data_IF_060523818856
#
_entry.id   IF_060523818856
#
_cell.length_a   1.000
_cell.length_b   1.000
_cell.length_c   1.000
_cell.angle_alpha   90.00
_cell.angle_beta   90.00
_cell.angle_gamma   90.00
#
_symmetry.space_group_name_H-M   'P 1'
#
loop_
_entity.id
_entity.type
_entity.pdbx_description
1 polymer ?
#
# COMPACT_ATOMS: atom_id res chain seq x y z
N UNK A 1 35.85 -25.78 57.57
CA UNK A 1 35.53 -24.61 57.87
C UNK A 1 34.58 -23.76 56.78
N UNK A 2 33.47 -23.37 56.74
CA UNK A 2 32.77 -22.90 55.48
C UNK A 2 31.43 -22.91 55.80
N UNK A 3 30.96 -21.08 56.10
CA UNK A 3 29.57 -20.83 56.41
C UNK A 3 28.57 -21.29 55.34
N UNK A 4 27.24 -21.67 55.73
CA UNK A 4 26.41 -21.74 54.68
C UNK A 4 25.53 -20.02 54.64
N UNK A 5 25.67 -19.58 53.73
CA UNK A 5 24.47 -18.42 53.19
C UNK A 5 23.23 -18.90 53.02
N UNK A 6 22.32 -18.19 53.48
CA UNK A 6 21.06 -18.76 53.50
C UNK A 6 20.09 -17.79 52.17
N UNK A 7 19.88 -18.14 51.61
CA UNK A 7 19.02 -17.64 50.24
C UNK A 7 17.38 -17.79 51.00
N UNK A 8 16.32 -17.02 50.73
CA UNK A 8 15.30 -16.71 51.06
C UNK A 8 14.13 -16.54 49.92
N UNK A 9 13.54 -17.99 49.58
CA UNK A 9 12.37 -17.43 48.82
C UNK A 9 11.05 -17.42 48.99
N UNK A 10 10.49 -16.32 48.76
CA UNK A 10 9.15 -16.20 49.22
C UNK A 10 8.04 -16.71 48.16
N UNK A 11 7.63 -17.41 48.07
CA UNK A 11 6.72 -17.56 47.12
C UNK A 11 5.42 -17.13 47.91
N UNK A 12 4.67 -16.39 46.53
CA UNK A 12 3.19 -15.70 47.02
C UNK A 12 2.44 -16.83 45.92
N UNK A 13 1.54 -17.80 46.36
CA UNK A 13 0.68 -17.87 46.06
C UNK A 13 -0.50 -16.59 45.15
N UNK A 14 -1.08 -17.01 44.10
CA UNK A 14 -1.78 -16.17 43.10
C UNK A 14 -2.95 -17.03 43.26
N UNK A 15 -4.33 -16.56 44.34
CA UNK A 15 -5.38 -17.66 44.23
C UNK A 15 -6.06 -16.62 42.57
N UNK A 16 -6.41 -17.82 41.89
CA UNK A 16 -7.41 -17.15 40.62
C UNK A 16 -8.95 -16.90 40.76
N UNK A 17 -9.31 -15.63 41.17
CA UNK A 17 -10.56 -15.87 40.72
C UNK A 17 -10.89 -14.78 39.08
N UNK A 18 -11.34 -15.51 38.48
CA UNK A 18 -12.03 -15.16 37.50
C UNK A 18 -13.75 -14.24 37.82
N UNK A 19 -13.29 -12.82 37.18
CA UNK A 19 -15.02 -12.17 37.55
C UNK A 19 -14.96 -11.61 36.27
N UNK A 20 -16.41 -12.26 35.52
CA UNK A 20 -16.65 -11.96 34.57
C UNK A 20 -18.09 -10.75 35.04
N UNK A 21 -18.07 -9.75 34.80
CA UNK A 21 -19.07 -8.97 34.92
C UNK A 21 -19.12 -7.71 33.49
N UNK A 22 -20.03 -7.14 32.38
CA UNK A 22 -19.96 -6.58 31.52
C UNK A 22 -19.44 -4.96 31.46
N UNK A 23 -19.03 -4.78 30.67
CA UNK A 23 -18.49 -2.97 30.62
C UNK A 23 -19.76 -2.29 30.03
N UNK A 24 -20.98 -1.73 30.81
CA UNK A 24 -21.58 -1.27 29.99
C UNK A 24 -21.75 0.01 31.17
N UNK A 25 -20.50 1.39 30.80
CA UNK A 25 -20.37 2.19 31.37
C UNK A 25 -19.92 3.43 29.95
N UNK A 26 -21.41 4.26 30.02
CA UNK A 26 -21.31 5.43 29.09
C UNK A 26 -20.39 5.38 28.80
N UNK A 27 -20.20 6.04 27.13
CA UNK A 27 -19.18 6.82 26.00
C UNK A 27 -20.02 8.20 26.95
N UNK A 28 -19.38 8.96 27.94
CA UNK A 28 -18.91 10.21 28.49
C UNK A 28 -18.28 11.17 27.34
N UNK A 29 -18.66 11.14 26.24
CA UNK A 29 -18.11 12.39 25.64
C UNK A 29 -17.80 13.73 26.16
N UNK A 30 -16.41 13.64 26.59
CA UNK A 30 -15.67 14.90 26.57
C UNK A 30 -16.08 15.82 26.17
N UNK A 31 -17.12 16.84 25.74
CA UNK A 31 -16.82 18.03 24.66
C UNK A 31 -16.13 18.87 25.74
N UNK A 32 -14.63 18.87 24.92
CA UNK A 32 -13.99 20.50 25.26
C UNK A 32 -14.79 21.20 25.00
N UNK A 33 -15.57 21.83 25.79
CA UNK A 33 -16.41 23.35 25.99
C UNK A 33 -15.02 24.21 26.62
N UNK A 34 -13.94 25.11 26.07
CA UNK A 34 -13.20 25.69 26.56
C UNK A 34 -14.26 27.01 26.71
N UNK A 35 -14.84 27.25 28.20
CA UNK A 35 -14.96 28.39 28.49
C UNK A 35 -14.01 29.59 29.08
N UNK A 36 -14.04 30.41 27.56
CA UNK A 36 -13.22 31.77 27.84
C UNK A 36 -13.68 32.62 28.84
N UNK A 37 -12.93 32.68 29.53
CA UNK A 37 -12.62 33.38 31.22
C UNK A 37 -12.65 34.96 30.61
N UNK A 38 -13.41 36.04 31.06
CA UNK A 38 -12.79 36.99 30.49
C UNK A 38 -11.48 37.42 30.71
N UNK A 39 -10.66 37.64 30.37
CA UNK A 39 -9.25 37.69 30.83
C UNK A 39 -8.95 39.21 30.94
N UNK A 40 -8.95 39.44 31.94
CA UNK A 40 -8.96 40.99 32.74
C UNK A 40 -6.95 40.65 32.91
N UNK A 41 -6.78 40.83 32.25
CA UNK A 41 -5.44 41.30 32.25
C UNK A 41 -4.48 41.73 30.68
N UNK A 42 -4.31 43.20 30.61
CA UNK A 42 -4.31 43.80 29.81
C UNK A 42 -2.66 43.59 29.49
N UNK A 43 -2.39 42.54 29.19
CA UNK A 43 -1.15 41.92 28.15
C UNK A 43 -1.10 43.06 26.52
N UNK A 44 -0.28 43.62 26.58
CA UNK A 44 -0.26 44.32 24.88
C UNK A 44 -0.20 43.50 23.63
N UNK A 45 -0.39 42.36 24.38
CA UNK A 45 0.03 40.83 23.16
C UNK A 45 -1.23 40.20 22.93
N UNK A 46 -1.84 40.20 21.95
CA UNK A 46 -2.93 39.05 21.77
C UNK A 46 -2.33 37.96 20.91
N UNK A 47 -3.30 36.93 22.16
CA UNK A 47 -3.18 35.60 21.81
C UNK A 47 -3.96 35.23 20.68
N UNK A 48 -3.13 34.10 19.54
CA UNK A 48 -3.93 34.02 18.75
C UNK A 48 -3.05 32.51 18.74
N UNK A 49 -4.67 31.29 18.52
CA UNK A 49 -4.49 30.40 17.94
C UNK A 49 -4.83 29.92 16.74
N UNK A 50 -3.94 29.44 16.14
CA UNK A 50 -3.09 28.80 14.51
C UNK A 50 -3.46 27.22 14.75
N UNK A 51 -4.14 26.68 13.35
CA UNK A 51 -4.08 25.24 13.37
C UNK A 51 -3.88 25.20 11.56
N UNK A 52 -2.73 24.55 11.69
CA UNK A 52 -2.28 24.55 10.65
C UNK A 52 -2.61 22.63 10.00
N UNK A 53 -3.93 22.71 9.57
CA UNK A 53 -4.33 21.50 8.46
C UNK A 53 -3.57 21.03 6.90
N UNK A 54 -2.62 19.66 7.51
CA UNK A 54 -1.77 19.11 6.19
C UNK A 54 -2.75 18.33 5.42
N UNK A 55 -2.70 18.28 3.81
CA UNK A 55 -2.88 17.25 3.31
C UNK A 55 -1.26 16.36 2.82
N UNK A 56 -1.23 15.16 3.01
CA UNK A 56 -0.51 14.00 2.55
C UNK A 56 -0.09 13.87 1.58
N UNK A 57 1.19 13.97 0.10
CA UNK A 57 0.44 13.65 -1.44
C UNK A 57 -0.18 11.99 -1.34
N UNK A 58 -0.68 12.06 -1.88
CA UNK A 58 -2.06 11.00 -2.14
C UNK A 58 -0.63 10.06 -3.76
N UNK A 59 0.21 10.50 -4.39
CA UNK A 59 0.34 9.94 -5.34
C UNK A 59 2.40 10.46 -5.35
N UNK A 60 2.92 9.65 -5.64
CA UNK A 60 4.48 9.17 -5.73
C UNK A 60 4.77 10.41 -6.58
N UNK A 61 6.24 10.78 -6.22
CA UNK A 61 6.31 12.28 -7.15
C UNK A 61 7.39 11.42 -8.61
N UNK A 62 7.86 11.77 -9.07
CA UNK A 62 8.49 11.46 -10.95
C UNK A 62 9.37 11.45 -10.48
N UNK A 63 10.14 10.15 -10.79
CA UNK A 63 11.89 9.85 -10.63
C UNK A 63 12.56 11.28 -11.57
N UNK A 64 13.74 11.49 -11.34
CA UNK A 64 14.69 12.51 -11.47
C UNK A 64 15.75 11.15 -12.56
N UNK A 65 15.76 11.95 -13.82
CA UNK A 65 16.70 10.82 -14.76
C UNK A 65 17.94 9.95 -14.50
N UNK A 66 18.81 10.85 -13.35
CA UNK A 66 19.47 9.72 -12.64
C UNK A 66 19.19 8.96 -11.96
N UNK A 67 17.63 9.09 -11.00
CA UNK A 67 17.16 7.66 -10.63
C UNK A 67 16.28 7.06 -11.25
N UNK A 68 16.03 7.45 -12.09
CA UNK A 68 15.55 6.01 -13.14
C UNK A 68 16.88 5.37 -13.94
N UNK A 69 17.82 5.80 -14.26
CA UNK A 69 19.29 5.36 -14.54
C UNK A 69 19.65 3.96 -13.35
N UNK A 70 19.76 4.68 -11.80
CA UNK A 70 20.02 3.78 -10.77
C UNK A 70 19.09 3.35 -10.84
N UNK A 71 17.82 3.17 -10.98
CA UNK A 71 16.15 1.91 -11.18
C UNK A 71 16.71 0.64 -11.62
N UNK A 72 17.15 1.08 -12.98
CA UNK A 72 17.45 0.22 -13.57
C UNK A 72 18.88 -0.49 -13.37
N UNK A 73 19.97 0.00 -12.92
CA UNK A 73 21.01 -0.44 -12.38
C UNK A 73 20.61 -1.80 -11.86
N UNK A 74 19.94 -0.85 -10.36
CA UNK A 74 19.80 -1.60 -8.94
C UNK A 74 18.82 -3.01 -9.37
N UNK A 75 17.70 -2.87 -10.47
CA UNK A 75 17.02 -4.06 -11.07
C UNK A 75 17.89 -5.52 -11.79
N UNK A 76 19.26 -4.60 -12.87
CA UNK A 76 19.91 -5.60 -13.27
C UNK A 76 21.11 -6.05 -12.38
N UNK A 77 21.20 -5.31 -11.47
CA UNK A 77 21.94 -6.30 -10.05
C UNK A 77 21.30 -7.23 -9.10
N UNK A 78 19.56 -6.78 -9.05
CA UNK A 78 19.11 -8.33 -8.40
C UNK A 78 18.55 -9.11 -9.22
N UNK A 79 18.56 -8.89 -10.59
CA UNK A 79 18.22 -10.18 -11.38
C UNK A 79 19.27 -11.01 -11.58
N UNK A 80 20.54 -10.51 -11.75
CA UNK A 80 21.97 -11.04 -11.91
C UNK A 80 22.15 -11.59 -10.63
N UNK A 81 22.20 -11.43 -9.43
CA UNK A 81 22.22 -11.83 -8.61
C UNK A 81 21.07 -12.54 -7.51
N UNK A 82 19.88 -12.93 -8.41
CA UNK A 82 18.70 -13.35 -7.98
C UNK A 82 19.20 -14.77 -8.36
N UNK A 83 18.28 -15.93 -7.44
CA UNK A 83 18.13 -17.25 -8.09
C UNK A 83 17.00 -17.44 -8.98
N UNK A 84 17.07 -18.51 -9.84
CA UNK A 84 15.49 -19.07 -10.36
C UNK A 84 14.29 -18.70 -9.97
N UNK A 85 13.45 -18.41 -10.15
CA UNK A 85 12.05 -18.09 -9.58
C UNK A 85 11.19 -19.69 -10.18
N UNK A 86 10.66 -20.10 -9.27
CA UNK A 86 9.41 -20.82 -9.79
C UNK A 86 8.98 -20.66 -11.57
N UNK A 87 8.81 -19.52 -11.21
CA UNK A 87 8.09 -19.39 -13.54
C UNK A 87 8.99 -19.73 -13.86
N UNK A 88 10.46 -18.96 -13.97
CA UNK A 88 11.66 -19.61 -15.30
C UNK A 88 11.98 -21.05 -14.96
N UNK A 89 11.88 -21.38 -13.95
CA UNK A 89 12.27 -23.02 -13.89
C UNK A 89 11.21 -23.72 -14.56
N UNK A 90 9.73 -23.57 -14.45
CA UNK A 90 8.52 -23.98 -15.23
C UNK A 90 8.90 -23.53 -16.92
N UNK A 91 9.57 -23.02 -16.91
CA UNK A 91 9.61 -22.28 -18.51
C UNK A 91 10.05 -22.80 -19.16
N UNK A 92 11.56 -23.13 -18.83
CA UNK A 92 12.66 -23.79 -18.70
C UNK A 92 12.29 -25.12 -19.05
N UNK A 93 11.95 -25.93 -17.86
CA UNK A 93 11.46 -27.37 -18.54
C UNK A 93 10.01 -27.56 -18.95
N UNK A 94 9.11 -26.66 -19.42
CA UNK A 94 7.86 -26.64 -20.88
C UNK A 94 9.59 -26.25 -22.08
N UNK A 95 9.95 -25.45 -22.27
CA UNK A 95 11.03 -25.36 -23.53
C UNK A 95 11.57 -26.59 -23.66
N UNK A 96 12.14 -27.10 -22.66
CA UNK A 96 13.18 -28.62 -23.26
C UNK A 96 12.19 -29.36 -23.54
N UNK A 97 11.03 -29.71 -23.06
CA UNK A 97 9.69 -30.88 -23.53
C UNK A 97 9.09 -30.47 -24.83
N UNK A 98 8.90 -29.30 -25.01
CA UNK A 98 8.47 -28.54 -26.59
C UNK A 98 9.73 -29.07 -27.70
N UNK A 99 11.04 -28.55 -27.20
CA UNK A 99 12.30 -28.87 -27.72
C UNK A 99 12.20 -30.56 -28.18
N UNK A 100 12.31 -31.41 -27.20
CA UNK A 100 12.28 -32.69 -27.28
C UNK A 100 11.77 -33.51 -28.37
N UNK A 101 10.49 -33.02 -27.93
CA UNK A 101 8.69 -33.43 -28.82
C UNK A 101 9.45 -33.14 -30.24
N UNK A 102 9.20 -31.70 -30.59
CA UNK A 102 9.99 -31.26 -32.08
C UNK A 102 11.15 -31.68 -32.89
N UNK A 103 12.21 -32.64 -31.88
CA UNK A 103 13.02 -33.10 -32.54
C UNK A 103 12.57 -34.26 -32.77
N UNK A 104 12.09 -35.29 -31.64
CA UNK A 104 11.61 -36.55 -32.13
C UNK A 104 10.74 -36.99 -32.81
N UNK A 105 10.22 -36.36 -33.53
CA UNK A 105 8.96 -36.47 -34.47
C UNK A 105 7.94 -37.88 -34.35
N UNK A 106 7.74 -38.27 -32.82
CA UNK A 106 7.17 -39.42 -32.39
C UNK A 106 6.30 -38.38 -32.05
N UNK A 107 4.56 -38.87 -32.49
CA UNK A 107 3.34 -38.69 -32.01
C UNK A 107 3.22 -39.37 -30.44
N UNK A 108 3.79 -39.07 -29.40
CA UNK A 108 3.26 -39.46 -27.91
C UNK A 108 2.30 -38.58 -27.81
N UNK A 109 1.03 -38.91 -27.21
CA UNK A 109 0.08 -38.85 -26.56
C UNK A 109 -0.39 -37.24 -25.97
N UNK A 110 -0.81 -36.20 -26.52
CA UNK A 110 -1.19 -34.96 -26.40
C UNK A 110 -1.43 -35.03 -25.14
N UNK A 111 -0.64 -34.82 -23.82
CA UNK A 111 -1.10 -34.68 -22.75
C UNK A 111 -2.29 -33.42 -22.57
N UNK A 112 -3.45 -33.35 -21.93
CA UNK A 112 -4.36 -32.36 -21.84
C UNK A 112 -3.87 -31.27 -21.56
N UNK A 113 -4.12 -30.36 -22.53
CA UNK A 113 -4.73 -28.94 -22.19
C UNK A 113 -4.45 -28.53 -20.56
N UNK A 114 -2.71 -28.21 -20.47
CA UNK A 114 -2.19 -27.49 -19.24
C UNK A 114 -2.21 -26.05 -19.88
N UNK A 115 -2.08 -24.74 -19.37
CA UNK A 115 -2.19 -23.47 -20.02
C UNK A 115 -0.63 -23.50 -19.92
N UNK A 116 -0.01 -23.34 -20.89
CA UNK A 116 1.71 -22.86 -20.69
C UNK A 116 1.60 -21.89 -20.33
N UNK A 117 3.43 -21.37 -19.87
CA UNK A 117 4.21 -20.52 -19.17
C UNK A 117 3.90 -18.96 -20.38
N UNK A 118 3.74 -19.01 -21.51
CA UNK A 118 3.91 -18.20 -22.75
C UNK A 118 2.04 -17.68 -22.80
N UNK A 119 1.36 -18.79 -22.74
CA UNK A 119 -0.48 -18.19 -22.49
C UNK A 119 -0.56 -17.55 -21.77
N UNK A 120 -0.01 -18.18 -20.31
CA UNK A 120 -0.36 -17.12 -18.71
C UNK A 120 0.54 -15.78 -19.23
N UNK A 121 1.48 -15.44 -20.36
CA UNK A 121 2.11 -13.89 -20.24
C UNK A 121 1.77 -13.30 -21.06
N UNK A 122 0.74 -14.03 -22.32
CA UNK A 122 -0.08 -13.14 -22.88
C UNK A 122 -1.26 -12.49 -21.85
N UNK A 123 -1.89 -13.75 -21.80
CA UNK A 123 -3.19 -13.36 -20.83
C UNK A 123 -2.94 -12.55 -19.80
N UNK A 124 -1.50 -12.14 -19.04
CA UNK A 124 -1.55 -11.11 -17.86
C UNK A 124 -1.29 -9.73 -19.06
N UNK A 125 -0.93 -9.62 -20.19
CA UNK A 125 -0.35 -8.98 -20.98
C UNK A 125 -1.84 -8.37 -21.52
N UNK A 126 -2.71 -9.12 -22.39
CA UNK A 126 -3.72 -8.50 -22.14
C UNK A 126 -4.96 -7.81 -21.27
N UNK A 127 -4.76 -8.69 -20.30
CA UNK A 127 -5.78 -7.94 -19.14
C UNK A 127 -5.22 -6.68 -18.70
N UNK A 128 -3.63 -5.90 -18.32
CA UNK A 128 -2.77 -4.99 -18.42
C UNK A 128 -3.33 -3.88 -19.42
N UNK A 129 -3.33 -4.28 -21.18
CA UNK A 129 -3.89 -3.08 -22.03
C UNK A 129 -5.44 -3.00 -21.67
N UNK A 130 -6.67 -3.72 -21.65
CA UNK A 130 -7.95 -3.81 -21.44
C UNK A 130 -7.76 -2.79 -20.04
N UNK A 131 -6.69 -2.75 -19.39
CA UNK A 131 -6.79 -1.84 -17.92
C UNK A 131 -6.22 -0.69 -18.11
N UNK A 132 -7.41 0.48 -17.90
CA UNK A 132 -6.89 2.14 -17.72
C UNK A 132 -6.75 2.39 -16.46
N UNK A 133 -5.78 2.79 -16.69
CA UNK A 133 -4.65 3.71 -15.44
C UNK A 133 -5.49 4.96 -14.80
N UNK A 134 -5.91 5.42 -13.75
CA UNK A 134 -6.45 6.52 -13.41
C UNK A 134 -5.08 7.71 -13.58
N UNK A 135 -5.44 8.61 -14.29
CA UNK A 135 -4.65 9.72 -14.73
C UNK A 135 -4.26 10.61 -13.59
N UNK A 136 -2.46 10.46 -14.08
CA UNK A 136 -1.68 11.26 -12.79
C UNK A 136 -2.10 13.17 -12.42
N UNK A 137 -2.22 12.81 -13.68
CA UNK A 137 -2.48 14.93 -13.91
C UNK A 137 -4.12 14.89 -13.94
N UNK A 138 -4.25 16.42 -13.09
CA UNK A 138 -6.01 16.20 -12.83
C UNK A 138 -6.09 17.35 -14.03
N UNK A 139 -7.28 17.65 -14.38
CA UNK A 139 -7.87 18.83 -14.91
C UNK A 139 -7.70 20.33 -13.82
N UNK A 140 -7.18 20.16 -13.10
CA UNK A 140 -6.98 21.23 -11.80
C UNK A 140 -5.83 21.33 -11.94
N UNK A 141 -4.59 20.69 -12.62
CA UNK A 141 -3.43 21.14 -12.34
C UNK A 141 -2.90 22.47 -13.49
N UNK A 142 -3.49 23.37 -14.43
CA UNK A 142 -3.31 24.33 -15.01
C UNK A 142 -3.78 25.62 -13.56
N UNK A 143 -2.64 26.67 -13.83
CA UNK A 143 -2.45 27.79 -12.88
C UNK A 143 -3.84 28.38 -12.91
N UNK A 144 -4.87 27.93 -12.13
CA UNK A 144 -6.16 28.29 -11.85
C UNK A 144 -6.23 28.75 -10.18
N UNK A 145 -6.84 30.06 -9.75
CA UNK A 145 -7.24 30.41 -8.47
C UNK A 145 -7.25 29.11 -7.58
N UNK A 146 -7.04 28.89 -6.70
CA UNK A 146 -6.90 27.83 -5.75
C UNK A 146 -8.12 27.72 -4.82
N UNK A 147 -9.50 27.71 -5.52
CA UNK A 147 -10.61 27.97 -4.99
C UNK A 147 -11.33 26.41 -4.48
N UNK A 148 -10.32 25.05 -5.03
CA UNK A 148 -10.84 24.30 -4.44
C UNK A 148 -9.91 22.82 -3.74
N UNK A 149 -10.01 22.39 -3.11
CA UNK A 149 -8.97 20.91 -2.52
C UNK A 149 -9.24 20.25 -3.23
N UNK A 150 -9.54 20.39 -4.75
CA UNK A 150 -8.55 19.64 -5.83
C UNK A 150 -7.73 20.05 -6.54
N UNK A 151 -6.82 21.32 -6.11
CA UNK A 151 -5.42 21.84 -6.77
C UNK A 151 -4.66 20.61 -7.21
N UNK A 152 -4.52 19.25 -6.70
CA UNK A 152 -3.94 18.63 -6.98
C UNK A 152 -4.60 17.12 -6.93
N UNK A 153 -5.93 17.34 -7.20
CA UNK A 153 -6.88 15.34 -7.16
C UNK A 153 -8.51 16.24 -7.00
N UNK A 154 -9.13 16.94 -8.10
CA UNK A 154 -10.21 17.01 -8.13
C UNK A 154 -11.05 15.74 -7.84
N UNK A 155 -11.91 15.77 -6.50
CA UNK A 155 -13.07 14.68 -6.32
C UNK A 155 -14.24 14.68 -7.64
N UNK A 156 -13.72 14.05 -8.99
CA UNK A 156 -15.04 13.43 -9.30
C UNK A 156 -16.27 14.29 -9.02
N UNK A 157 -15.82 15.44 -9.76
CA UNK A 157 -17.21 16.35 -9.82
C UNK A 157 -17.85 15.77 -11.13
N UNK A 158 -19.08 15.41 -10.76
CA UNK A 158 -20.21 14.76 -11.69
C UNK A 158 -19.70 15.36 -13.09
N UNK A 159 -19.58 14.56 -14.03
CA UNK A 159 -19.44 14.43 -15.41
C UNK A 159 -21.15 14.51 -15.28
N UNK A 160 -21.68 15.83 -15.23
CA UNK A 160 -23.08 15.61 -15.38
C UNK A 160 -23.04 17.08 -17.19
N UNK A 161 -23.02 16.79 -17.83
CA UNK A 161 -23.41 17.83 -19.08
C UNK A 161 -21.90 16.92 -20.40
N UNK A 162 -22.50 15.78 -20.71
CA UNK A 162 -22.38 16.04 -21.89
C UNK A 162 -22.82 14.59 -22.84
N UNK A 163 -23.78 13.70 -23.39
CA UNK A 163 -25.04 12.55 -23.84
C UNK A 163 -23.61 12.26 -25.34
N UNK A 164 -22.91 11.30 -25.19
CA UNK A 164 -21.95 10.88 -26.58
C UNK A 164 -20.92 10.06 -25.85
N UNK A 165 -21.88 8.41 -25.53
CA UNK A 165 -21.06 7.47 -25.22
C UNK A 165 -22.14 6.89 -25.02
N UNK A 166 -22.68 6.43 -26.57
CA UNK A 166 -23.55 4.94 -26.36
C UNK A 166 -22.81 4.13 -27.20
N UNK A 167 -22.97 2.80 -26.65
CA UNK A 167 -22.41 1.09 -27.25
C UNK A 167 -20.86 1.48 -27.76
#
# INVERSE_FOLDING_TARGET
>A
MAAPVRHVVLGATGVWRRLERPWASSLCSRSLTLAALPSRTKSPWRLWGALCLQRPPLISKPLTPLQEEMAALLQQVETEKSLYSDHELRALGEAQQLAKKRADLHEEEDEPGILLVPDLEEMWEQAFLRFRPGARTTGCDPPRPREGVGGFWCPRKRCLLSPCCGF
#
